data_IF_929774017488
#
_entry.id   IF_929774017488
#
_cell.length_a   1.000
_cell.length_b   1.000
_cell.length_c   1.000
_cell.angle_alpha   90.00
_cell.angle_beta   90.00
_cell.angle_gamma   90.00
#
_symmetry.space_group_name_H-M   'P 1'
#
loop_
_entity.id
_entity.type
_entity.pdbx_description
1 polymer ?
#
# COMPACT_ATOMS: atom_id res chain seq x y z
N UNK A 1 15.19 15.08 -54.56
CA UNK A 1 15.88 14.31 -54.24
C UNK A 1 15.84 13.08 -54.53
N UNK A 2 17.44 12.06 -54.98
CA UNK A 2 17.28 10.67 -55.33
C UNK A 2 18.11 9.70 -54.11
N UNK A 3 17.62 8.94 -53.67
CA UNK A 3 18.11 8.33 -52.33
C UNK A 3 19.74 7.19 -53.55
N UNK A 4 20.37 6.42 -52.27
CA UNK A 4 21.81 6.10 -52.69
C UNK A 4 21.21 4.75 -54.13
N UNK A 5 20.31 4.02 -54.20
CA UNK A 5 19.28 3.42 -54.87
C UNK A 5 18.91 3.91 -56.34
N UNK A 6 19.02 5.19 -56.48
CA UNK A 6 18.09 6.03 -57.72
C UNK A 6 16.96 6.07 -57.68
N UNK A 7 15.96 6.11 -56.56
CA UNK A 7 14.44 6.37 -56.27
C UNK A 7 14.12 7.93 -55.96
N UNK A 8 13.59 7.96 -56.94
CA UNK A 8 12.97 9.48 -56.67
C UNK A 8 12.39 9.87 -55.22
N UNK A 9 13.25 10.16 -53.45
CA UNK A 9 12.73 10.85 -53.00
C UNK A 9 11.98 11.93 -52.76
N UNK A 10 10.60 11.68 -52.27
CA UNK A 10 10.04 13.18 -52.50
C UNK A 10 9.74 13.77 -50.74
N UNK A 11 9.92 14.68 -50.32
CA UNK A 11 10.22 15.27 -49.27
C UNK A 11 8.86 15.96 -48.60
N UNK A 12 7.60 15.67 -47.67
CA UNK A 12 6.61 16.52 -47.81
C UNK A 12 6.95 17.95 -47.07
N UNK A 13 6.75 18.72 -47.67
CA UNK A 13 6.92 20.06 -47.30
C UNK A 13 5.53 20.79 -47.23
N UNK A 14 5.76 21.44 -46.27
CA UNK A 14 4.14 23.08 -46.41
C UNK A 14 4.32 23.72 -47.68
N UNK A 15 2.74 23.51 -47.98
CA UNK A 15 2.57 23.78 -49.46
C UNK A 15 2.81 23.12 -51.08
N UNK A 16 3.10 21.24 -50.45
CA UNK A 16 3.64 20.86 -52.12
C UNK A 16 2.44 20.08 -52.75
N UNK A 17 2.40 20.28 -53.85
CA UNK A 17 1.04 19.89 -54.50
C UNK A 17 1.85 19.33 -55.65
N UNK A 18 1.38 18.00 -55.36
CA UNK A 18 2.07 16.59 -55.48
C UNK A 18 0.77 16.11 -56.89
N UNK A 19 1.18 15.92 -58.09
CA UNK A 19 0.67 15.60 -59.13
C UNK A 19 0.50 13.69 -59.28
N UNK A 20 -0.30 13.43 -59.31
CA UNK A 20 -0.56 12.03 -59.23
C UNK A 20 -1.07 11.73 -60.76
N UNK A 21 -0.03 11.37 -62.18
CA UNK A 21 -0.36 11.25 -63.19
C UNK A 21 -0.64 9.05 -62.82
N UNK A 22 -1.47 8.95 -63.95
CA UNK A 22 -1.36 7.25 -64.57
C UNK A 22 -2.43 6.17 -63.86
N UNK A 23 -3.36 6.84 -63.01
CA UNK A 23 -4.70 6.48 -62.25
C UNK A 23 -3.68 5.66 -60.69
N UNK A 24 -2.89 5.57 -60.77
CA UNK A 24 -2.17 6.01 -58.72
C UNK A 24 -2.99 6.76 -58.03
N UNK A 25 -3.81 6.04 -56.57
CA UNK A 25 -4.16 6.07 -55.93
C UNK A 25 -3.43 6.60 -54.59
N UNK A 26 -3.52 7.61 -54.40
CA UNK A 26 -2.53 7.98 -52.93
C UNK A 26 -3.16 7.53 -51.91
N UNK A 27 -2.79 6.56 -50.82
CA UNK A 27 -2.94 5.97 -49.59
C UNK A 27 -2.06 6.59 -48.56
N UNK A 28 -3.22 7.10 -47.93
CA UNK A 28 -2.35 7.89 -46.49
C UNK A 28 -2.58 7.03 -45.70
N UNK A 29 -1.57 6.46 -44.97
CA UNK A 29 -1.24 5.48 -43.75
C UNK A 29 -1.70 6.50 -42.27
N UNK A 30 -2.84 6.49 -42.19
CA UNK A 30 -3.41 6.54 -40.94
C UNK A 30 -3.15 6.07 -39.50
N UNK A 31 -2.15 6.09 -38.96
CA UNK A 31 -1.60 5.27 -37.55
C UNK A 31 -2.92 5.50 -36.97
N UNK A 32 -3.68 3.83 -36.69
CA UNK A 32 -4.62 3.71 -35.86
C UNK A 32 -4.84 4.47 -34.51
N UNK A 33 -5.74 5.35 -34.53
CA UNK A 33 -5.55 6.29 -32.78
C UNK A 33 -5.27 5.28 -31.63
N UNK A 34 -4.64 5.28 -31.26
CA UNK A 34 -4.17 4.37 -29.79
C UNK A 34 -5.08 4.81 -28.57
N UNK A 35 -6.15 4.37 -28.74
CA UNK A 35 -7.52 4.31 -27.54
C UNK A 35 -7.35 4.00 -26.54
N UNK A 36 -6.42 2.81 -26.76
CA UNK A 36 -6.12 2.06 -25.20
C UNK A 36 -5.12 2.72 -24.05
N UNK A 37 -4.65 3.70 -24.53
CA UNK A 37 -3.25 3.81 -23.68
C UNK A 37 -4.09 3.76 -22.22
N UNK A 38 -4.82 4.79 -22.18
CA UNK A 38 -5.66 4.59 -20.62
C UNK A 38 -5.96 2.90 -19.51
N UNK A 39 -6.53 2.39 -20.94
CA UNK A 39 -6.92 1.37 -20.27
C UNK A 39 -5.61 0.22 -19.82
N UNK A 40 -4.46 0.20 -20.83
CA UNK A 40 -3.31 -0.29 -20.63
C UNK A 40 -2.60 0.02 -19.39
N UNK A 41 -2.12 1.41 -18.99
CA UNK A 41 -2.41 2.10 -18.13
C UNK A 41 -2.28 1.46 -16.51
N UNK A 42 -3.80 1.53 -16.87
CA UNK A 42 -5.03 0.54 -15.43
C UNK A 42 -4.71 -0.86 -15.68
N UNK A 43 -4.57 -1.28 -16.47
CA UNK A 43 -4.07 -3.01 -16.53
C UNK A 43 -2.88 -3.13 -15.87
N UNK A 44 -1.51 -2.68 -16.23
CA UNK A 44 -0.18 -2.45 -15.80
C UNK A 44 -0.02 -1.62 -14.56
N UNK A 45 -0.55 -1.14 -13.81
CA UNK A 45 -0.84 -0.46 -12.76
C UNK A 45 -1.46 -1.75 -11.52
N UNK A 46 -2.92 -2.23 -11.92
CA UNK A 46 -3.39 -3.07 -11.77
C UNK A 46 -1.96 -4.64 -11.12
N UNK A 47 -1.43 -5.12 -12.60
CA UNK A 47 -0.13 -5.87 -12.38
C UNK A 47 0.58 -5.73 -11.10
N UNK A 48 0.89 -4.37 -11.09
CA UNK A 48 2.13 -3.81 -10.18
C UNK A 48 1.67 -3.08 -8.57
N UNK A 49 0.76 -3.13 -8.68
CA UNK A 49 -0.07 -3.43 -7.03
C UNK A 49 -0.44 -4.79 -6.76
N UNK A 50 -0.85 -5.90 -7.31
CA UNK A 50 -1.08 -7.31 -7.20
C UNK A 50 0.53 -7.75 -6.92
N UNK A 51 1.82 -7.35 -7.01
CA UNK A 51 3.34 -8.16 -7.04
C UNK A 51 3.70 -7.23 -5.65
N UNK A 52 3.09 -5.63 -5.55
CA UNK A 52 3.55 -5.20 -3.94
C UNK A 52 2.57 -5.64 -3.16
N UNK A 53 1.45 -6.53 -3.35
CA UNK A 53 0.50 -6.96 -2.64
C UNK A 53 -0.12 -5.69 -2.09
N UNK A 54 0.06 -3.98 -2.26
CA UNK A 54 -1.01 -3.22 -2.00
C UNK A 54 -2.24 -2.95 -2.84
N UNK A 55 -3.51 -2.50 -2.39
CA UNK A 55 -4.32 -2.22 -2.74
C UNK A 55 -4.24 -0.88 -4.48
N UNK A 56 -4.60 -1.51 -5.31
CA UNK A 56 -4.77 -0.30 -6.21
C UNK A 56 -4.62 1.11 -5.77
N UNK A 57 -5.58 1.43 -5.28
CA UNK A 57 -6.62 2.58 -4.85
C UNK A 57 -5.50 3.35 -4.10
N UNK A 58 -4.58 2.39 -2.97
CA UNK A 58 -3.30 2.88 -2.44
C UNK A 58 -2.18 3.35 -2.60
N UNK A 59 -1.42 2.71 -4.15
CA UNK A 59 -0.81 2.34 -4.92
C UNK A 59 -1.05 4.58 -5.65
N UNK A 60 -2.05 4.29 -6.01
CA UNK A 60 -2.49 5.31 -7.35
C UNK A 60 -3.06 6.39 -6.67
N UNK A 61 -3.55 6.32 -5.51
CA UNK A 61 -4.74 7.37 -5.26
C UNK A 61 -6.24 7.65 -5.75
N UNK A 62 -6.36 6.85 -6.98
CA UNK A 62 -7.06 6.33 -8.01
C UNK A 62 -8.62 6.05 -7.67
N UNK A 63 -9.24 6.71 -6.72
CA UNK A 63 -10.79 6.57 -6.22
C UNK A 63 -11.72 6.30 -7.10
N UNK A 64 -11.86 6.74 -8.61
CA UNK A 64 -12.87 7.30 -9.04
C UNK A 64 -13.86 5.53 -9.33
N UNK A 65 -13.34 4.29 -9.22
CA UNK A 65 -13.91 3.57 -9.72
C UNK A 65 -14.38 2.36 -8.45
N UNK A 66 -14.22 3.53 -7.33
CA UNK A 66 -14.87 2.37 -5.74
C UNK A 66 -15.77 3.01 -5.57
N UNK A 67 -16.18 1.94 -4.89
CA UNK A 67 -17.78 2.65 -3.76
C UNK A 67 -16.96 2.31 -2.34
N UNK A 68 -17.52 2.73 -1.31
CA UNK A 68 -17.39 2.68 0.67
C UNK A 68 -17.27 1.37 0.45
N UNK A 69 -18.06 0.33 0.41
CA UNK A 69 -17.99 -0.69 0.79
C UNK A 69 -16.74 -1.87 -0.04
N UNK A 70 -16.40 -1.76 -1.58
CA UNK A 70 -15.04 -2.47 -2.05
C UNK A 70 -13.99 -1.62 -1.16
N UNK A 71 -13.63 -0.55 -1.16
CA UNK A 71 -12.36 -0.30 -0.51
C UNK A 71 -12.74 -0.49 1.00
N UNK A 72 -13.35 -0.25 1.70
CA UNK A 72 -13.31 -0.61 3.14
C UNK A 72 -12.59 -2.60 3.17
N UNK A 73 -13.31 -3.24 2.42
CA UNK A 73 -13.02 -4.95 1.77
C UNK A 73 -11.56 -4.66 1.44
N UNK A 74 -11.36 -3.93 0.92
CA UNK A 74 -9.73 -3.84 0.50
C UNK A 74 -8.57 -3.61 1.68
N UNK A 75 -9.20 -2.70 2.07
CA UNK A 75 -8.36 -1.88 3.19
C UNK A 75 -8.17 -3.17 4.42
N UNK A 76 -9.35 -3.93 5.05
CA UNK A 76 -9.38 -5.10 5.73
C UNK A 76 -8.41 -5.72 5.69
N UNK A 77 -8.50 -6.65 4.26
CA UNK A 77 -7.40 -7.45 3.89
C UNK A 77 -5.94 -7.11 3.77
N UNK A 78 -5.73 -5.74 3.48
CA UNK A 78 -4.75 -5.15 3.18
C UNK A 78 -4.32 -5.14 5.01
N UNK A 79 -4.86 -4.75 5.79
CA UNK A 79 -4.16 -4.45 7.13
C UNK A 79 -3.67 -6.02 8.00
N UNK A 80 -5.05 -7.13 7.85
CA UNK A 80 -4.48 -8.33 8.10
C UNK A 80 -3.47 -8.98 7.59
N UNK A 81 -2.85 -9.04 6.10
CA UNK A 81 -1.66 -8.76 5.92
C UNK A 81 -0.61 -7.94 6.28
N UNK A 82 -0.68 -6.70 6.23
CA UNK A 82 0.89 -5.81 7.16
C UNK A 82 0.47 -6.71 8.46
N UNK A 83 -0.75 -6.35 9.64
CA UNK A 83 -0.73 -7.72 10.72
C UNK A 83 0.40 -9.32 10.85
N UNK A 84 0.27 -9.79 9.89
CA UNK A 84 1.04 -10.99 9.73
C UNK A 84 2.48 -10.86 9.50
N UNK A 85 2.69 -9.80 8.79
CA UNK A 85 4.21 -9.23 8.53
C UNK A 85 4.98 -8.54 9.76
N UNK A 86 4.03 -7.82 10.49
CA UNK A 86 4.84 -7.14 11.46
C UNK A 86 4.98 -8.95 12.51
N UNK A 87 3.66 -9.04 13.14
CA UNK A 87 3.53 -10.25 14.12
C UNK A 87 4.51 -11.69 13.59
N UNK A 88 4.89 -12.01 12.45
CA UNK A 88 5.00 -13.60 11.99
C UNK A 88 6.16 -12.98 11.21
N UNK A 89 6.69 -11.88 10.75
CA UNK A 89 8.12 -11.78 10.28
C UNK A 89 9.14 -10.72 10.93
N UNK A 90 8.21 -9.20 11.15
CA UNK A 90 9.15 -8.22 11.45
C UNK A 90 9.67 -8.10 13.08
N UNK A 91 8.85 -8.53 13.72
CA UNK A 91 9.00 -8.58 15.29
C UNK A 91 10.37 -9.93 15.42
N UNK A 92 10.08 -11.16 15.14
CA UNK A 92 10.26 -12.29 15.55
C UNK A 92 11.62 -11.67 14.30
N UNK A 93 12.13 -11.69 13.37
CA UNK A 93 13.27 -11.32 13.15
C UNK A 93 14.20 -10.26 12.99
N UNK A 94 13.23 -9.11 12.95
CA UNK A 94 14.05 -7.76 12.94
C UNK A 94 13.98 -7.43 14.73
N UNK A 95 12.64 -7.26 15.10
CA UNK A 95 12.75 -6.45 16.58
C UNK A 95 13.29 -7.00 17.91
N UNK A 96 13.08 -8.51 17.69
CA UNK A 96 13.55 -9.46 19.24
C UNK A 96 14.85 -10.09 18.67
N UNK A 97 15.77 -9.96 18.11
CA UNK A 97 17.18 -10.28 18.03
C UNK A 97 17.63 -9.01 18.24
N UNK A 98 16.93 -7.90 17.73
CA UNK A 98 18.05 -6.26 18.31
C UNK A 98 18.13 -6.23 19.74
N UNK A 99 17.15 -6.58 19.82
CA UNK A 99 16.69 -6.34 21.83
C UNK A 99 17.44 -7.18 22.45
N UNK A 100 17.43 -7.99 21.86
CA UNK A 100 18.58 -8.98 22.57
C UNK A 100 19.93 -9.04 22.97
N UNK A 101 20.21 -8.43 21.32
CA UNK A 101 21.79 -7.57 21.31
C UNK A 101 22.01 -6.66 22.08
N UNK A 102 21.00 -5.51 22.35
CA UNK A 102 21.08 -4.52 22.92
C UNK A 102 21.19 -4.79 24.93
N UNK A 103 20.19 -6.12 24.91
CA UNK A 103 19.96 -5.93 26.49
C UNK A 103 21.33 -6.89 26.89
N UNK A 104 22.19 -7.85 26.31
CA UNK A 104 23.70 -8.97 26.02
C UNK A 104 24.45 -7.51 26.29
N UNK A 105 24.58 -6.61 25.52
CA UNK A 105 25.71 -5.49 25.92
C UNK A 105 25.22 -4.57 26.79
N UNK A 106 24.15 -4.00 27.41
CA UNK A 106 24.03 -3.21 28.61
C UNK A 106 23.95 -4.21 29.88
N UNK A 107 23.41 -5.52 29.61
CA UNK A 107 24.72 -6.56 30.87
C UNK A 107 26.17 -6.60 31.03
N UNK A 108 26.75 -6.98 29.78
CA UNK A 108 28.46 -7.07 30.03
C UNK A 108 28.68 -5.97 30.08
N UNK A 109 27.88 -4.45 29.98
CA UNK A 109 28.50 -3.23 30.67
C UNK A 109 28.00 -3.08 31.82
N UNK A 110 27.02 -3.86 32.71
CA UNK A 110 27.36 -3.46 33.94
C UNK A 110 25.95 -2.45 34.59
N UNK A 111 25.12 -2.38 32.86
CA UNK A 111 24.07 -1.63 33.13
C UNK A 111 22.64 -2.11 33.31
N UNK A 112 22.89 -3.08 33.42
CA UNK A 112 21.18 -4.31 33.68
C UNK A 112 21.78 -5.35 34.42
N UNK A 113 20.90 -5.90 35.53
CA UNK A 113 21.33 -6.65 36.49
C UNK A 113 21.43 -8.36 35.23
N UNK A 114 20.40 -8.60 34.25
CA UNK A 114 20.09 -9.42 33.57
C UNK A 114 20.30 -9.30 31.92
N UNK A 115 20.35 -10.02 31.19
CA UNK A 115 20.54 -9.62 29.94
C UNK A 115 19.25 -10.34 29.47
N UNK A 116 18.00 -11.24 30.39
CA UNK A 116 16.82 -11.81 30.17
C UNK A 116 16.25 -10.30 30.41
N UNK A 117 15.46 -9.08 29.93
CA UNK A 117 14.37 -8.85 29.95
C UNK A 117 12.96 -8.87 29.15
N UNK A 118 12.34 -8.86 29.63
CA UNK A 118 11.02 -9.46 28.77
C UNK A 118 11.05 -7.98 28.36
N UNK A 119 9.84 -7.96 27.25
CA UNK A 119 9.64 -7.12 26.71
C UNK A 119 8.13 -7.42 25.86
N UNK A 120 7.27 -6.95 25.43
CA UNK A 120 6.01 -6.35 24.82
C UNK A 120 6.09 -5.66 23.96
N UNK A 121 5.82 -6.00 22.70
CA UNK A 121 5.88 -5.35 21.18
C UNK A 121 4.08 -5.09 21.05
N UNK A 122 4.09 -3.76 20.68
CA UNK A 122 2.81 -3.02 20.43
C UNK A 122 3.26 -2.23 19.08
N UNK A 123 2.68 -2.91 18.12
CA UNK A 123 2.29 -1.93 16.42
C UNK A 123 1.70 -1.51 16.82
N UNK A 124 1.67 0.02 15.39
CA UNK A 124 1.14 1.03 15.28
C UNK A 124 -0.30 0.81 14.92
N UNK A 125 -1.31 1.33 15.43
CA UNK A 125 -2.62 1.62 15.19
C UNK A 125 -2.84 1.83 14.12
N UNK A 126 -4.13 1.03 13.15
CA UNK A 126 -4.70 1.47 11.80
C UNK A 126 -5.50 2.68 12.32
N UNK A 127 -5.68 3.55 11.70
CA UNK A 127 -7.07 4.37 11.85
C UNK A 127 -8.23 3.89 11.40
N UNK A 128 -9.44 4.06 12.26
CA UNK A 128 -10.38 3.34 12.53
C UNK A 128 -11.10 3.78 10.58
N UNK A 129 -11.74 3.21 9.49
CA UNK A 129 -12.48 3.56 8.55
C UNK A 129 -14.08 3.71 9.15
N UNK A 130 -14.19 3.57 9.92
CA UNK A 130 -15.15 4.24 10.92
C UNK A 130 -15.35 3.80 11.78
N UNK A 131 -14.95 5.24 12.57
CA UNK A 131 -14.47 4.96 14.15
C UNK A 131 -16.03 5.10 15.03
N UNK A 132 -17.30 5.04 14.58
CA UNK A 132 -18.11 4.85 15.49
C UNK A 132 -18.63 3.56 15.36
N UNK A 133 -18.75 2.83 14.17
CA UNK A 133 -18.87 1.30 14.32
C UNK A 133 -18.06 0.92 14.97
N UNK A 134 -16.71 1.01 14.86
CA UNK A 134 -15.14 0.20 15.31
C UNK A 134 -15.56 0.12 16.93
N UNK A 135 -15.52 1.28 17.63
CA UNK A 135 -16.24 2.18 19.40
C UNK A 135 -17.00 1.17 19.58
N UNK A 136 -18.72 1.02 18.97
CA UNK A 136 -19.16 0.52 19.19
C UNK A 136 -19.16 -1.25 19.09
N UNK A 137 -18.50 -1.78 18.13
CA UNK A 137 -18.14 -3.20 18.31
C UNK A 137 -17.21 -3.12 19.23
N UNK A 138 -16.49 -2.62 19.87
CA UNK A 138 -15.15 -3.11 20.82
C UNK A 138 -15.88 -2.90 22.10
N UNK A 139 -16.96 -1.92 22.08
CA UNK A 139 -18.16 -1.95 23.31
C UNK A 139 -18.70 -3.47 23.46
N UNK A 140 -19.52 -3.62 22.20
CA UNK A 140 -20.20 -5.21 22.42
C UNK A 140 -19.17 -6.38 22.67
N UNK A 141 -17.93 -5.78 21.89
CA UNK A 141 -17.15 -7.47 22.63
C UNK A 141 -16.22 -7.33 23.79
N UNK A 142 -16.35 -6.22 24.42
CA UNK A 142 -16.19 -6.44 25.55
C UNK A 142 -17.33 -6.92 26.92
N UNK A 143 -18.40 -6.29 26.02
CA UNK A 143 -19.89 -6.94 27.20
C UNK A 143 -19.82 -7.84 27.04
N UNK A 144 -19.61 -8.79 25.84
CA UNK A 144 -19.93 -9.98 25.94
C UNK A 144 -18.84 -11.49 25.95
N UNK A 145 -17.65 -10.44 26.30
CA UNK A 145 -16.70 -11.49 27.00
C UNK A 145 -15.79 -11.89 26.53
N UNK A 146 -16.14 -11.49 24.81
CA UNK A 146 -14.91 -11.88 23.73
C UNK A 146 -14.02 -11.09 23.80
N UNK A 147 -13.76 -10.21 24.62
CA UNK A 147 -12.35 -9.14 24.78
C UNK A 147 -12.04 -8.26 25.54
N UNK A 148 -10.83 -8.21 26.35
CA UNK A 148 -10.64 -7.21 27.43
C UNK A 148 -10.61 -5.90 26.96
N UNK A 149 -10.87 -5.13 28.30
CA UNK A 149 -10.44 -3.87 27.96
C UNK A 149 -8.57 -3.65 27.48
N UNK A 150 -8.15 -4.41 28.36
CA UNK A 150 -6.72 -4.24 28.13
C UNK A 150 -6.04 -4.67 27.09
N UNK A 151 -7.43 -6.11 26.11
CA UNK A 151 -7.02 -5.66 24.40
C UNK A 151 -7.38 -4.68 23.60
N UNK A 152 -8.33 -4.20 23.81
CA UNK A 152 -8.92 -2.99 23.14
C UNK A 152 -7.75 -1.79 23.03
N UNK A 153 -7.39 -1.67 24.44
CA UNK A 153 -5.97 -0.50 24.58
C UNK A 153 -4.93 -0.96 24.14
N UNK A 154 -4.30 -2.44 23.80
CA UNK A 154 -3.32 -2.84 23.28
C UNK A 154 -3.64 -2.69 21.17
N UNK A 155 -4.84 -2.98 21.17
CA UNK A 155 -5.01 -3.29 19.23
C UNK A 155 -5.34 -1.50 19.06
N UNK A 156 -5.54 -0.36 20.20
CA UNK A 156 -4.94 1.02 19.68
C UNK A 156 -3.29 1.71 20.08
N UNK A 157 -2.59 0.53 20.37
CA UNK A 157 -1.35 0.75 20.08
C UNK A 157 -0.91 1.52 21.22
N UNK A 158 -1.68 1.65 22.72
CA UNK A 158 -1.51 2.30 24.21
C UNK A 158 -0.83 0.67 24.54
N UNK A 159 -0.34 1.51 25.81
CA UNK A 159 0.12 0.35 26.94
C UNK A 159 -1.40 0.25 27.90
N UNK A 160 -1.97 -0.87 28.22
CA UNK A 160 -2.94 -0.71 28.36
C UNK A 160 -2.64 -0.82 30.26
N UNK A 161 -1.77 -1.02 30.59
CA UNK A 161 -0.99 -0.47 32.20
C UNK A 161 -1.45 0.96 32.76
N UNK A 162 -0.56 2.15 31.75
CA UNK A 162 -0.50 2.97 31.79
C UNK A 162 -1.73 4.05 31.51
N UNK A 163 -2.77 3.01 30.37
CA UNK A 163 -4.01 3.81 30.24
C UNK A 163 -4.75 3.85 31.75
N UNK A 164 -4.70 2.48 32.22
CA UNK A 164 -5.77 2.09 33.46
C UNK A 164 -5.21 2.98 34.26
N UNK A 165 -4.17 3.17 34.75
CA UNK A 165 -3.44 3.74 35.96
C UNK A 165 -3.55 5.42 35.56
N UNK A 166 -3.49 5.57 34.19
CA UNK A 166 -4.32 7.40 34.01
C UNK A 166 -5.67 7.48 34.08
N UNK A 167 -6.62 6.93 33.87
CA UNK A 167 -8.27 6.55 34.17
C UNK A 167 -8.38 6.81 35.84
N UNK A 168 -8.13 5.58 36.30
CA UNK A 168 -7.68 5.34 37.65
C UNK A 168 -7.25 6.95 38.49
N UNK A 169 -5.94 7.73 37.79
CA UNK A 169 -6.16 8.93 38.71
C UNK A 169 -6.49 9.84 38.11
N UNK A 170 -7.37 10.15 36.97
CA UNK A 170 -8.29 10.77 36.87
C UNK A 170 -9.74 10.93 37.22
N UNK A 171 -10.52 9.71 37.67
CA UNK A 171 -11.49 9.38 38.75
C UNK A 171 -11.31 9.05 40.33
#
# INVERSE_FOLDING_TARGET
>A
VVDADGNGVEQFEPGLIAYARGGKDIRFNQPSATGGYGEYKRASLHTISAGFRVPYELLTGDLSQVNYSSIRAGLVEFRRQIDAVQWQLFIPVFCAPVWRWFTEAAWAAGQIPSPIVPVEWSPPKFEAVDPQKDAMANLLSIRSGTMTLAEVIAKQGRNPDAVLAEIAATN
#
